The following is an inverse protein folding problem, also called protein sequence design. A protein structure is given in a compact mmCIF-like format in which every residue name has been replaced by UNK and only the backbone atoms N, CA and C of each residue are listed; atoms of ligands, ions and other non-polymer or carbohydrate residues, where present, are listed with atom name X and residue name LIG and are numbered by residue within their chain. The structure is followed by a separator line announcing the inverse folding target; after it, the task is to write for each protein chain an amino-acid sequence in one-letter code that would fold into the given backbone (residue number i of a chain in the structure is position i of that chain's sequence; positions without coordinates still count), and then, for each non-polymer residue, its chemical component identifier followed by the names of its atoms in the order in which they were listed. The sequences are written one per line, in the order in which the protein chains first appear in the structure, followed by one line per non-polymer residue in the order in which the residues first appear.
data_IF_874154398050
#
_entry.id   IF_874154398050
#
_cell.length_a   1.000
_cell.length_b   1.000
_cell.length_c   1.000
_cell.angle_alpha   90.00
_cell.angle_beta   90.00
_cell.angle_gamma   90.00
#
_symmetry.space_group_name_H-M   'P 1'
#
loop_
_entity.id
_entity.type
_entity.pdbx_description
1 polymer ?
#
# COMPACT_ATOMS: atom_id res chain seq x y z
N UNK A 1 11.24 -61.22 -6.84
CA UNK A 1 11.78 -60.41 -6.17
C UNK A 1 10.38 -59.75 -5.70
N UNK A 2 9.62 -59.64 -4.47
CA UNK A 2 8.49 -58.61 -4.25
C UNK A 2 8.87 -57.74 -3.79
N UNK A 3 8.55 -55.87 -4.23
CA UNK A 3 9.91 -54.82 -4.19
C UNK A 3 8.49 -54.53 -2.74
N UNK A 4 8.79 -53.78 -1.45
CA UNK A 4 7.84 -53.61 -0.40
C UNK A 4 8.01 -51.77 -0.34
N UNK A 5 6.58 -51.88 -0.60
CA UNK A 5 6.02 -50.67 -0.57
C UNK A 5 6.03 -49.88 0.79
N UNK A 6 7.80 -48.42 0.77
CA UNK A 6 7.85 -47.91 2.03
C UNK A 6 6.28 -47.08 1.99
N UNK A 7 5.84 -47.11 3.07
CA UNK A 7 4.49 -46.60 3.52
C UNK A 7 4.99 -45.24 3.71
N UNK A 8 4.16 -44.57 3.16
CA UNK A 8 3.94 -42.82 2.94
C UNK A 8 3.49 -42.48 4.67
N UNK A 9 4.00 -41.96 5.67
CA UNK A 9 3.86 -41.42 6.90
C UNK A 9 2.60 -40.53 6.67
N UNK A 10 1.33 -40.19 6.78
CA UNK A 10 0.12 -39.12 6.68
C UNK A 10 1.24 -37.69 7.15
N UNK A 11 1.18 -37.07 6.43
CA UNK A 11 1.49 -35.66 6.77
C UNK A 11 0.80 -34.83 7.76
N UNK A 12 1.35 -34.38 8.95
CA UNK A 12 0.40 -33.60 9.35
C UNK A 12 -0.05 -32.27 9.23
N UNK A 13 -1.29 -32.33 9.51
CA UNK A 13 -2.41 -31.37 9.23
C UNK A 13 -1.62 -30.01 9.56
N UNK A 14 -1.22 -29.35 8.34
CA UNK A 14 -0.74 -28.41 8.34
C UNK A 14 -0.90 -27.47 8.67
N UNK A 15 -0.76 -26.38 9.41
CA UNK A 15 -1.31 -24.72 10.07
C UNK A 15 -1.45 -23.88 9.06
N UNK A 16 -2.75 -23.26 8.69
CA UNK A 16 -3.01 -22.37 7.73
C UNK A 16 -1.63 -21.29 8.23
N UNK A 17 -1.34 -20.89 7.04
CA UNK A 17 -0.05 -20.10 7.39
C UNK A 17 -0.97 -18.51 7.14
N UNK A 18 -0.20 -17.70 8.30
CA UNK A 18 -0.50 -16.44 8.83
C UNK A 18 0.11 -15.70 8.17
N UNK A 19 -0.36 -14.76 6.63
CA UNK A 19 0.40 -13.86 5.84
C UNK A 19 1.02 -12.43 7.11
N UNK A 20 2.44 -12.71 6.52
CA UNK A 20 3.23 -11.12 7.24
C UNK A 20 2.05 -9.90 7.56
N UNK A 21 1.36 -9.60 6.51
CA UNK A 21 0.59 -8.05 6.81
C UNK A 21 -0.52 -8.52 7.99
N UNK A 22 -1.29 -9.83 7.84
CA UNK A 22 -2.20 -10.13 9.24
C UNK A 22 -1.08 -10.30 9.94
N UNK A 23 -0.33 -10.58 10.04
CA UNK A 23 0.63 -10.86 11.95
C UNK A 23 0.90 -9.35 11.93
N UNK A 24 1.10 -8.95 11.09
CA UNK A 24 1.91 -7.14 11.50
C UNK A 24 0.37 -6.15 11.16
N UNK A 25 -0.80 -6.54 11.70
CA UNK A 25 -2.06 -5.85 11.60
C UNK A 25 -2.41 -4.87 10.69
N UNK A 26 -1.47 -5.07 9.03
CA UNK A 26 -1.81 -3.48 8.37
C UNK A 26 -2.68 -4.43 7.22
N UNK A 27 -3.27 -3.56 6.53
CA UNK A 27 -4.31 -3.90 4.93
C UNK A 27 -3.12 -3.95 4.09
N UNK A 28 -1.78 -2.97 3.87
CA UNK A 28 -0.64 -3.21 2.76
C UNK A 28 -0.15 -3.91 3.07
N UNK A 29 0.56 -4.65 2.06
CA UNK A 29 1.29 -6.14 1.47
C UNK A 29 2.57 -5.94 1.88
N UNK A 30 2.79 -6.33 2.70
CA UNK A 30 4.39 -6.26 3.08
C UNK A 30 5.33 -7.18 2.37
N UNK A 31 4.55 -8.45 2.49
CA UNK A 31 5.77 -9.30 1.19
C UNK A 31 5.94 -8.31 0.22
N UNK A 32 4.84 -7.82 -0.47
CA UNK A 32 5.33 -6.82 -1.88
C UNK A 32 6.01 -5.86 -1.75
N UNK A 33 5.87 -4.90 -0.81
CA UNK A 33 6.76 -3.81 -0.28
C UNK A 33 8.35 -4.59 -0.31
N UNK A 34 8.34 -6.04 -0.04
CA UNK A 34 9.83 -6.04 0.63
C UNK A 34 10.31 -6.73 -1.10
N UNK A 35 9.67 -7.09 -1.40
CA UNK A 35 9.66 -7.56 -3.00
C UNK A 35 10.33 -6.21 -3.87
N UNK A 36 9.81 -5.17 -3.90
CA UNK A 36 10.22 -3.75 -4.85
C UNK A 36 11.21 -2.99 -3.50
N UNK A 37 11.46 -3.47 -2.78
CA UNK A 37 12.35 -3.23 -1.74
C UNK A 37 14.32 -3.70 -2.55
N UNK A 38 13.92 -4.72 -3.01
CA UNK A 38 14.64 -5.65 -3.29
C UNK A 38 15.21 -5.71 -5.02
N UNK A 39 14.02 -5.77 -5.43
CA UNK A 39 13.81 -5.30 -7.18
C UNK A 39 14.48 -3.94 -7.32
N UNK A 40 14.16 -2.97 -6.67
CA UNK A 40 14.88 -1.50 -6.59
C UNK A 40 16.44 -1.48 -5.90
N UNK A 41 17.00 -2.41 -5.60
CA UNK A 41 18.22 -2.71 -5.26
C UNK A 41 19.16 -2.12 -3.94
N UNK A 42 18.07 -1.01 -3.47
CA UNK A 42 17.73 -0.06 -2.10
C UNK A 42 19.16 -0.77 -1.06
N UNK A 43 19.43 -1.56 -1.09
CA UNK A 43 20.40 -2.38 -0.21
C UNK A 43 20.92 -3.65 -0.34
N UNK A 44 22.34 -4.23 0.00
CA UNK A 44 22.37 -5.43 -0.37
C UNK A 44 21.83 -6.76 0.62
N UNK A 45 21.10 -6.20 1.77
CA UNK A 45 20.62 -6.77 2.68
C UNK A 45 19.56 -5.81 3.48
N UNK A 46 18.20 -6.43 3.54
CA UNK A 46 17.18 -5.91 3.96
C UNK A 46 16.73 -6.76 5.49
N UNK A 47 16.58 -5.73 6.50
CA UNK A 47 16.28 -6.36 7.99
C UNK A 47 14.28 -6.95 7.82
N UNK A 48 14.35 -8.07 8.32
CA UNK A 48 12.99 -8.24 8.22
C UNK A 48 11.90 -7.68 8.80
N UNK A 49 12.14 -6.28 9.70
CA UNK A 49 11.14 -5.38 9.97
C UNK A 49 11.05 -4.09 9.01
N UNK A 50 12.25 -3.82 8.37
CA UNK A 50 12.10 -3.14 7.01
C UNK A 50 10.61 -2.65 6.06
N UNK A 51 10.22 -3.41 5.43
CA UNK A 51 9.31 -4.02 4.56
C UNK A 51 7.98 -3.84 5.52
N UNK A 52 7.72 -4.43 7.21
CA UNK A 52 6.74 -4.09 8.03
C UNK A 52 6.23 -2.09 8.03
N UNK A 53 7.67 -1.99 8.58
CA UNK A 53 7.84 -0.23 9.19
C UNK A 53 7.52 0.80 7.64
N UNK A 54 7.96 0.48 6.54
CA UNK A 54 8.04 0.83 5.38
C UNK A 54 6.26 0.98 4.68
N UNK A 55 5.68 -0.28 5.02
CA UNK A 55 4.37 -0.71 4.82
C UNK A 55 3.55 0.28 5.36
N UNK A 56 3.48 -0.03 6.74
CA UNK A 56 2.60 0.75 8.06
C UNK A 56 3.20 2.43 7.42
N UNK A 57 3.94 2.86 7.24
CA UNK A 57 4.14 4.47 6.50
C UNK A 57 3.19 4.84 5.74
N UNK A 58 3.37 3.60 4.56
CA UNK A 58 2.93 3.62 3.56
C UNK A 58 1.16 4.00 4.15
N UNK A 59 0.78 2.71 4.70
CA UNK A 59 -0.74 2.37 5.10
C UNK A 59 -1.54 4.08 5.89
N UNK A 60 -0.65 4.47 6.77
CA UNK A 60 -0.87 5.75 7.62
C UNK A 60 -1.14 6.88 6.66
N UNK A 61 -0.06 6.94 5.90
CA UNK A 61 -0.24 8.18 4.92
C UNK A 61 -1.18 8.16 3.95
N UNK A 62 -1.47 6.93 3.77
CA UNK A 62 -2.76 7.13 2.38
C UNK A 62 -4.21 7.19 3.29
N UNK A 63 -3.92 6.32 4.38
CA UNK A 63 -5.17 6.62 5.30
C UNK A 63 -5.55 7.99 6.12
N UNK A 64 -4.81 8.76 6.26
CA UNK A 64 -4.77 10.28 6.50
C UNK A 64 -4.89 10.56 5.06
N UNK A 65 -4.67 11.01 4.22
CA UNK A 65 -4.89 11.81 2.74
C UNK A 65 -6.22 10.76 2.65
N UNK A 66 -7.06 10.10 2.73
CA UNK A 66 -8.20 9.32 2.36
C UNK A 66 -9.28 9.80 3.25
N UNK A 67 -8.93 10.20 4.65
CA UNK A 67 -9.77 10.64 5.38
C UNK A 67 -10.24 12.12 5.28
N UNK A 68 -9.29 12.80 5.09
CA UNK A 68 -9.40 14.47 4.49
C UNK A 68 -10.38 14.35 3.55
N UNK A 69 -9.82 13.69 2.51
CA UNK A 69 -10.55 14.04 1.23
C UNK A 69 -11.81 13.52 1.28
N UNK A 70 -12.07 12.44 1.93
CA UNK A 70 -13.27 11.97 2.85
C UNK A 70 -14.59 12.93 2.95
N UNK A 71 -13.59 13.56 3.96
CA UNK A 71 -14.52 14.52 4.71
C UNK A 71 -14.95 15.89 3.74
N UNK A 72 -13.72 16.05 2.96
CA UNK A 72 -13.83 17.26 1.70
C UNK A 72 -15.22 16.93 1.17
N UNK A 73 -15.10 15.39 0.18
CA UNK A 73 -15.97 15.00 -0.46
C UNK A 73 -17.93 15.28 0.07
N UNK A 74 -17.40 14.78 1.24
CA UNK A 74 -18.88 14.73 2.63
C UNK A 74 -19.35 16.20 2.01
N UNK A 75 -18.21 16.85 2.71
CA UNK A 75 -18.58 18.56 2.46
C UNK A 75 -19.18 19.22 1.59
N UNK A 76 -18.61 18.40 0.43
CA UNK A 76 -19.31 18.92 -1.26
C UNK A 76 -20.69 18.62 -1.35
N UNK A 77 -21.08 17.65 -0.17
CA UNK A 77 -21.88 16.44 -0.77
C UNK A 77 -21.86 16.02 -2.09
N UNK A 78 -20.75 15.35 -1.92
CA UNK A 78 -20.47 13.93 -2.79
C UNK A 78 -20.26 12.54 -2.12
N UNK A 79 -20.69 11.42 -2.87
CA UNK A 79 -19.95 10.51 -2.56
C UNK A 79 -19.15 9.57 -2.73
N UNK A 80 -18.37 10.23 -4.00
CA UNK A 80 -16.90 9.58 -4.25
C UNK A 80 -16.09 10.75 -3.75
N UNK A 81 -14.86 9.77 -3.50
CA UNK A 81 -13.64 11.12 -3.72
C UNK A 81 -13.60 11.23 -4.97
N UNK A 82 -13.04 12.63 -5.23
CA UNK A 82 -12.82 13.13 -6.81
C UNK A 82 -11.20 13.58 -6.20
N UNK A 83 -10.43 13.89 -7.70
CA UNK A 83 -9.54 14.31 -7.71
C UNK A 83 -9.08 15.81 -7.21
N UNK A 84 -10.58 16.64 -7.81
CA UNK A 84 -10.74 18.15 -7.33
C UNK A 84 -10.34 17.98 -5.46
N UNK A 85 -11.65 16.75 -4.79
CA UNK A 85 -10.80 16.90 -3.27
C UNK A 85 -9.61 16.38 -2.93
N UNK A 86 -9.20 15.83 -3.31
CA UNK A 86 -7.18 15.55 -2.79
C UNK A 86 -6.44 16.67 -3.93
N UNK A 87 -6.62 17.47 -4.74
CA UNK A 87 -6.34 18.84 -4.52
C UNK A 87 -5.97 19.62 -3.33
N UNK A 88 -7.57 19.77 -3.19
CA UNK A 88 -7.89 20.63 -1.76
C UNK A 88 -6.48 20.04 -0.47
N UNK A 89 -6.76 19.07 -0.42
CA UNK A 89 -6.52 18.04 0.97
C UNK A 89 -4.75 18.20 0.45
N UNK A 90 -4.22 18.44 -0.46
CA UNK A 90 -2.45 18.25 -0.55
C UNK A 90 -2.50 20.02 -0.59
N UNK A 91 -3.16 21.03 -1.00
CA UNK A 91 -2.87 22.26 -0.73
C UNK A 91 -2.81 22.77 0.99
N UNK A 92 -3.51 22.13 1.45
CA UNK A 92 -4.06 22.41 2.62
C UNK A 92 -2.88 21.48 3.65
N UNK A 93 -2.46 20.99 3.26
CA UNK A 93 -1.14 20.16 3.76
C UNK A 93 -0.02 20.24 3.40
N UNK A 94 0.65 21.93 4.20
CA UNK A 94 2.12 22.27 4.04
C UNK A 94 3.57 21.50 3.80
N UNK A 95 3.32 20.09 4.73
CA UNK A 95 4.14 19.33 4.99
C UNK A 95 4.28 17.94 3.81
N UNK A 96 2.89 17.96 3.08
CA UNK A 96 2.93 17.45 1.56
C UNK A 96 3.59 18.10 0.35
N UNK A 97 3.68 19.19 0.32
CA UNK A 97 4.45 19.54 -1.07
C UNK A 97 5.80 19.78 -1.04
N UNK A 98 6.37 19.35 0.13
CA UNK A 98 7.77 18.66 0.22
C UNK A 98 7.70 17.72 -0.06
N UNK A 99 6.87 16.68 -0.14
CA UNK A 99 6.81 15.66 -0.22
C UNK A 99 6.72 14.96 -1.67
N UNK A 100 5.89 15.74 -2.32
CA UNK A 100 4.88 15.41 -3.34
C UNK A 100 5.40 16.28 -4.78
N UNK A 101 6.44 16.82 -4.07
CA UNK A 101 7.60 17.50 -5.32
C UNK A 101 6.52 18.33 -6.77
N UNK A 102 7.19 18.98 -8.20
CA UNK A 102 6.37 19.53 -9.06
C UNK A 102 5.83 18.76 -10.12
N UNK A 103 5.62 17.56 -9.63
CA UNK A 103 5.45 16.25 -10.79
C UNK A 103 4.06 15.55 -10.49
N UNK A 104 3.33 16.27 -8.94
CA UNK A 104 1.87 16.21 -8.67
C UNK A 104 1.05 16.83 -9.41
N UNK A 105 1.63 17.95 -9.00
CA UNK A 105 0.48 18.80 -10.07
C UNK A 105 0.11 18.35 -11.41
N UNK A 106 0.64 18.32 -12.19
CA UNK A 106 0.95 18.14 -13.40
C UNK A 106 0.00 16.47 -13.61
N UNK A 107 0.07 15.48 -13.06
CA UNK A 107 -0.67 13.91 -12.62
C UNK A 107 -2.21 14.88 -12.14
N UNK A 108 -2.55 15.70 -11.25
CA UNK A 108 -3.47 16.32 -10.21
C UNK A 108 -4.55 16.76 -11.98
N UNK A 109 -3.85 17.53 -12.66
CA UNK A 109 -4.20 18.39 -13.66
C UNK A 109 -4.88 17.54 -14.98
N UNK A 110 -3.86 16.47 -15.45
CA UNK A 110 -4.48 15.59 -16.46
C UNK A 110 -5.53 14.39 -15.22
N UNK A 111 -5.67 14.62 -14.82
CA UNK A 111 -6.64 13.58 -14.42
C UNK A 111 -7.94 14.87 -14.35
N UNK A 112 -7.82 16.30 -14.07
CA UNK A 112 -8.97 16.87 -13.92
C UNK A 112 -8.99 16.81 -15.39
N UNK A 113 -8.35 17.31 -16.59
CA UNK A 113 -8.68 17.32 -17.99
C UNK A 113 -9.22 15.51 -18.26
N UNK A 114 -8.72 15.12 -18.07
CA UNK A 114 -9.08 13.34 -19.09
C UNK A 114 -10.80 13.53 -18.92
N UNK A 115 -11.76 14.29 -17.87
CA UNK A 115 -12.95 14.45 -17.75
C UNK A 115 -13.81 15.34 -18.90
N UNK A 116 -13.03 15.87 -19.92
CA UNK A 116 -13.11 16.86 -20.89
C UNK A 116 -13.50 16.03 -22.38
N UNK A 117 -12.96 14.96 -22.41
CA UNK A 117 -13.09 13.98 -23.71
C UNK A 117 -14.15 13.09 -23.81
#
# INVERSE_FOLDING_TARGET
MAGKKRGRKPSKPMKKAISRSSRAELQFPVSRVERYLREGGYAQRLSSTTPVFLAGVLEFLTANILDQAGKEAQDKRKKRIAPQHLETVIESIQQLHSLLGDGTKSLLDEMVHAKDK
#
